data_IF_668184073147
#
_entry.id   IF_668184073147
#
_cell.length_a   1.000
_cell.length_b   1.000
_cell.length_c   1.000
_cell.angle_alpha   90.00
_cell.angle_beta   90.00
_cell.angle_gamma   90.00
#
_symmetry.space_group_name_H-M   'P 1'
#
loop_
_entity.id
_entity.type
_entity.pdbx_description
1 polymer ?
#
# COMPACT_ATOMS: atom_id res chain seq x y z
N UNK A 1 -1.03 6.95 6.14
CA UNK A 1 -0.77 5.54 6.85
C UNK A 1 0.62 6.17 6.93
N UNK A 2 1.31 4.89 8.07
CA UNK A 2 2.57 4.90 8.32
C UNK A 2 3.80 5.07 6.95
N UNK A 3 4.33 5.94 6.70
CA UNK A 3 5.41 5.76 5.33
C UNK A 3 7.34 4.86 6.47
N UNK A 4 7.48 5.22 5.19
CA UNK A 4 9.00 4.77 5.46
C UNK A 4 9.79 4.99 7.45
N UNK A 5 9.03 6.06 7.76
CA UNK A 5 9.45 6.95 8.51
C UNK A 5 8.52 7.37 10.01
N UNK A 6 7.18 6.63 9.53
CA UNK A 6 6.13 7.17 10.53
C UNK A 6 5.29 8.32 10.06
N UNK A 7 5.74 9.09 10.51
CA UNK A 7 5.55 10.90 10.40
C UNK A 7 6.77 11.90 10.81
N UNK A 8 7.93 11.01 11.20
CA UNK A 8 8.97 11.98 11.57
C UNK A 8 10.06 12.02 10.40
N UNK A 9 10.51 13.03 9.73
CA UNK A 9 11.77 13.20 9.10
C UNK A 9 11.75 14.55 9.10
N UNK A 10 13.65 15.03 9.71
CA UNK A 10 14.05 15.98 9.35
C UNK A 10 14.70 17.08 8.33
N UNK A 11 15.02 15.73 7.39
CA UNK A 11 15.38 16.45 5.96
C UNK A 11 14.13 16.84 4.88
N UNK A 12 14.79 17.10 4.31
CA UNK A 12 13.45 18.13 2.72
C UNK A 12 13.73 16.93 1.89
N UNK A 13 14.92 15.95 1.89
CA UNK A 13 15.13 14.97 0.93
C UNK A 13 15.43 13.90 1.31
N UNK A 14 14.51 13.20 2.33
CA UNK A 14 15.15 11.97 3.20
C UNK A 14 15.02 10.34 2.36
N UNK A 15 15.81 9.83 2.54
CA UNK A 15 16.14 8.35 2.32
C UNK A 15 15.02 8.01 1.41
N UNK A 16 14.54 7.19 0.67
CA UNK A 16 13.66 6.89 -0.22
C UNK A 16 12.54 7.63 0.23
N UNK A 17 12.51 9.14 -0.37
CA UNK A 17 12.02 10.32 -0.37
C UNK A 17 10.99 10.13 0.89
N UNK A 18 11.08 8.97 1.71
CA UNK A 18 10.24 8.73 3.23
C UNK A 18 8.73 8.31 2.25
N UNK A 19 8.90 7.96 1.26
CA UNK A 19 8.07 7.69 0.76
C UNK A 19 7.05 6.14 1.24
N UNK A 20 5.77 5.64 0.47
CA UNK A 20 5.21 4.02 0.64
C UNK A 20 5.90 3.16 -0.22
N UNK A 21 6.92 2.23 0.61
CA UNK A 21 7.31 0.96 -0.45
C UNK A 21 6.58 0.32 0.01
N UNK A 22 5.98 -0.88 -0.88
CA UNK A 22 4.86 -1.57 -0.91
C UNK A 22 5.03 -2.92 -1.36
N UNK A 23 6.48 -3.56 -1.25
CA UNK A 23 7.26 -4.74 -1.42
C UNK A 23 7.66 -4.85 0.18
N UNK A 24 7.35 -4.91 1.30
CA UNK A 24 7.84 -5.36 2.90
C UNK A 24 7.10 -4.24 3.57
N UNK A 25 7.93 -2.98 3.41
CA UNK A 25 7.93 -1.71 4.68
C UNK A 25 6.52 -1.43 4.81
N UNK A 26 6.22 -1.08 3.55
CA UNK A 26 4.39 -0.79 4.72
C UNK A 26 3.82 -1.63 4.89
N UNK A 27 3.80 -3.17 4.50
CA UNK A 27 3.22 -4.26 5.30
C UNK A 27 4.04 -4.56 6.34
N UNK A 28 5.31 -4.28 6.91
CA UNK A 28 5.68 -4.09 8.11
C UNK A 28 4.92 -3.26 8.90
N UNK A 29 4.72 -2.33 8.93
CA UNK A 29 4.42 -0.69 9.68
C UNK A 29 2.87 -1.53 10.04
N UNK A 30 2.28 -2.32 9.40
CA UNK A 30 1.02 -2.79 9.41
C UNK A 30 0.94 -4.29 10.11
N UNK A 31 1.57 -4.88 10.57
CA UNK A 31 1.80 -6.20 11.23
C UNK A 31 1.16 -6.36 12.66
N UNK A 32 1.89 -5.66 13.43
CA UNK A 32 1.35 -5.37 14.65
C UNK A 32 -0.26 -4.95 14.71
N UNK A 33 -0.62 -3.61 13.98
CA UNK A 33 -2.22 -3.85 13.90
C UNK A 33 -3.38 -4.29 14.86
N UNK A 34 -3.23 -5.47 14.23
CA UNK A 34 -4.07 -6.59 14.59
C UNK A 34 -3.73 -7.52 15.64
N UNK A 35 -2.96 -8.33 15.64
CA UNK A 35 -2.31 -8.81 16.77
C UNK A 35 -2.38 -8.03 18.10
N UNK A 36 -1.69 -6.88 17.66
CA UNK A 36 -1.63 -6.00 19.73
C UNK A 36 -2.44 -5.00 19.84
N UNK A 37 -3.64 -5.68 19.29
CA UNK A 37 -5.57 -5.20 19.51
C UNK A 37 -5.47 -3.67 19.40
N UNK A 38 -4.66 -3.15 18.23
CA UNK A 38 -5.08 -1.79 17.87
C UNK A 38 -5.18 -1.63 16.48
N UNK A 39 -6.42 -2.14 16.29
CA UNK A 39 -7.16 -2.18 15.04
C UNK A 39 -7.89 -0.96 14.56
N UNK A 40 -8.14 0.01 14.95
CA UNK A 40 -8.18 1.24 14.19
C UNK A 40 -7.48 1.78 14.10
N UNK A 41 -5.99 1.23 14.41
CA UNK A 41 -4.69 1.94 13.17
C UNK A 41 -4.88 1.20 11.88
N UNK A 42 -5.61 0.30 11.33
CA UNK A 42 -5.60 -0.13 9.86
C UNK A 42 -6.27 0.78 9.01
N UNK A 43 -7.00 1.12 9.18
CA UNK A 43 -8.32 2.31 8.68
C UNK A 43 -7.51 3.55 8.21
N UNK A 44 -5.90 3.85 8.46
CA UNK A 44 -5.51 4.75 7.33
C UNK A 44 -5.24 3.75 6.29
N UNK A 45 -4.63 2.72 6.51
CA UNK A 45 -4.07 1.74 5.40
C UNK A 45 -4.96 1.46 4.38
N UNK A 46 -6.17 0.99 4.58
CA UNK A 46 -7.26 0.65 4.11
C UNK A 46 -7.83 1.96 3.18
N UNK A 47 -8.06 2.73 3.86
CA UNK A 47 -8.07 4.28 2.61
C UNK A 47 -7.10 4.28 2.05
N UNK A 48 -6.16 4.38 1.83
CA UNK A 48 -5.17 4.36 1.35
C UNK A 48 -4.59 3.58 -0.07
N UNK A 49 -5.36 1.99 0.27
CA UNK A 49 -5.25 1.01 -0.95
C UNK A 49 -6.77 1.48 -1.48
N UNK A 50 -7.90 2.24 -1.06
CA UNK A 50 -8.88 2.65 -1.68
C UNK A 50 -8.90 3.57 -2.79
N UNK A 51 -8.19 4.39 -2.37
CA UNK A 51 -7.95 5.77 -2.92
C UNK A 51 -6.73 5.70 -4.19
N UNK A 52 -5.97 4.31 -4.00
CA UNK A 52 -5.20 4.02 -5.02
C UNK A 52 -5.55 2.98 -6.19
N UNK A 53 -6.85 2.37 -5.94
CA UNK A 53 -7.90 1.79 -6.89
C UNK A 53 -8.19 2.21 -8.19
N UNK A 54 -8.37 3.67 -8.17
CA UNK A 54 -8.67 4.24 -9.80
C UNK A 54 -7.32 4.53 -10.51
N UNK A 55 -6.34 4.69 -9.95
CA UNK A 55 -5.00 5.05 -10.44
C UNK A 55 -4.72 3.51 -11.22
N UNK A 56 -4.26 2.78 -10.24
CA UNK A 56 -3.38 1.49 -10.26
C UNK A 56 -4.74 0.55 -11.28
N UNK A 57 -6.18 0.67 -11.80
CA UNK A 57 -6.72 0.07 -13.00
C UNK A 57 -6.01 1.11 -13.97
N UNK A 58 -6.42 2.06 -13.92
CA UNK A 58 -5.89 3.07 -15.25
C UNK A 58 -4.80 2.17 -15.93
N UNK A 59 -3.61 2.33 -14.92
CA UNK A 59 -2.26 2.00 -14.83
C UNK A 59 -2.18 0.37 -15.68
N UNK A 60 -2.86 -0.39 -14.79
CA UNK A 60 -3.04 -2.06 -15.50
C UNK A 60 -3.27 -2.31 -16.61
N UNK A 61 -4.35 -1.44 -16.76
CA UNK A 61 -5.15 -1.79 -18.56
C UNK A 61 -3.76 -0.97 -19.69
N UNK A 62 -3.16 0.20 -19.04
CA UNK A 62 -2.26 0.94 -19.63
C UNK A 62 -1.03 0.74 -19.92
N UNK A 63 -0.44 -0.50 -18.83
CA UNK A 63 0.92 -1.11 -18.94
C UNK A 63 0.99 -2.59 -19.46
N UNK A 64 -0.52 -3.20 -19.17
CA UNK A 64 -0.27 -4.60 -18.84
C UNK A 64 -1.61 -5.45 -20.20
N UNK A 65 -2.44 -4.10 -20.62
CA UNK A 65 -3.52 -4.23 -21.37
C UNK A 65 -4.43 -5.59 -20.56
N UNK A 66 -4.45 -5.62 -19.08
CA UNK A 66 -5.67 -6.39 -18.06
C UNK A 66 -6.08 -5.86 -17.55
N UNK A 67 -7.16 -6.00 -17.22
CA UNK A 67 -8.75 -6.29 -16.13
C UNK A 67 -7.73 -6.11 -14.28
N UNK A 68 -8.52 -5.39 -13.49
CA UNK A 68 -7.84 -5.32 -12.08
C UNK A 68 -7.03 -4.06 -11.59
N UNK A 69 -5.98 -4.52 -10.76
CA UNK A 69 -5.44 -3.39 -10.30
C UNK A 69 -3.56 -3.68 -10.00
N UNK A 70 -2.64 -2.73 -10.60
CA UNK A 70 -1.40 -2.64 -10.58
C UNK A 70 -0.93 -1.89 -9.61
N UNK A 71 -0.07 -1.98 -8.64
CA UNK A 71 0.43 -1.39 -7.94
C UNK A 71 2.16 -1.72 -8.03
N UNK A 72 3.33 -0.63 -8.30
CA UNK A 72 4.40 -0.99 -7.94
C UNK A 72 4.83 -0.72 -7.31
N UNK A 73 6.16 -1.62 -6.89
CA UNK A 73 7.17 -1.28 -5.64
C UNK A 73 7.20 -0.08 -4.31
N UNK A 74 6.80 0.93 -5.17
CA UNK A 74 6.89 2.08 -4.30
C UNK A 74 5.68 3.32 -4.92
N UNK A 75 5.37 3.90 -4.20
CA UNK A 75 4.42 5.05 -4.43
C UNK A 75 4.43 6.54 -3.45
N UNK A 76 3.68 7.53 -3.22
CA UNK A 76 3.61 8.61 -2.77
C UNK A 76 2.13 9.26 -2.43
N UNK A 77 1.95 10.14 -1.40
CA UNK A 77 0.90 10.70 -1.16
C UNK A 77 -0.10 10.77 -2.44
N UNK A 78 0.43 10.66 -3.58
CA UNK A 78 -0.65 11.33 -4.32
C UNK A 78 -1.00 10.06 -5.48
N UNK A 79 -0.54 8.83 -4.87
CA UNK A 79 -1.39 7.86 -5.55
C UNK A 79 -0.52 7.32 -7.13
N UNK A 80 1.04 7.42 -7.21
CA UNK A 80 1.54 7.08 -8.43
C UNK A 80 1.33 5.47 -8.52
N UNK A 81 0.72 5.10 -9.30
CA UNK A 81 0.86 3.83 -9.65
C UNK A 81 1.62 3.52 -10.91
N UNK A 82 2.56 4.20 -11.58
CA UNK A 82 3.32 3.85 -12.62
C UNK A 82 4.95 3.55 -12.17
N UNK A 83 5.56 2.24 -12.89
CA UNK A 83 7.13 2.55 -11.73
C UNK A 83 7.53 4.25 -12.51
N UNK A 84 8.72 3.80 -11.70
CA UNK A 84 10.05 5.01 -11.92
C UNK A 84 11.45 4.95 -12.32
N UNK A 85 11.29 3.23 -11.82
CA UNK A 85 12.96 2.99 -12.64
C UNK A 85 12.55 1.15 -13.40
N UNK A 86 13.83 1.36 -14.49
CA UNK A 86 13.74 -0.17 -14.59
C UNK A 86 14.56 -1.47 -13.68
N UNK A 87 14.08 -2.67 -13.78
CA UNK A 87 14.59 -3.75 -12.54
C UNK A 87 13.74 -3.78 -11.55
N UNK A 88 13.94 -3.17 -10.09
CA UNK A 88 13.64 -3.66 -9.17
C UNK A 88 11.82 -2.91 -9.27
N UNK A 89 11.59 -1.72 -9.78
CA UNK A 89 10.13 -0.76 -9.53
C UNK A 89 9.37 -1.90 -10.48
N UNK A 90 9.89 -3.43 -11.21
CA UNK A 90 8.50 -3.40 -12.52
C UNK A 90 7.69 -4.95 -11.43
N UNK A 91 8.66 -5.03 -10.09
CA UNK A 91 7.60 -5.88 -9.54
C UNK A 91 6.37 -5.40 -9.22
N UNK A 92 5.25 -6.54 -9.76
CA UNK A 92 3.92 -6.32 -9.33
C UNK A 92 2.96 -7.31 -8.43
N UNK A 93 3.32 -7.59 -7.20
CA UNK A 93 2.75 -8.42 -5.92
C UNK A 93 2.78 -6.89 -5.03
N UNK A 94 2.03 -5.78 -5.56
CA UNK A 94 1.60 -4.99 -4.60
C UNK A 94 0.71 -4.66 -4.14
N UNK A 95 -0.26 -5.09 -5.08
CA UNK A 95 -1.47 -5.25 -4.55
C UNK A 95 -2.06 -6.09 -4.06
N UNK A 96 -1.68 -7.39 -4.43
CA UNK A 96 -1.91 -8.89 -3.69
C UNK A 96 -1.20 -8.94 -2.44
N UNK A 97 0.11 -8.68 -2.05
CA UNK A 97 0.09 -8.43 -0.96
C UNK A 97 -0.52 -7.44 0.26
N UNK A 98 -1.09 -5.84 0.10
CA UNK A 98 -1.56 -5.11 0.20
C UNK A 98 -3.41 -5.82 0.47
N UNK A 99 -3.56 -6.54 -0.35
CA UNK A 99 -5.19 -7.48 -0.17
C UNK A 99 -5.10 -8.30 0.66
N UNK A 100 -3.46 -8.53 1.35
CA UNK A 100 -3.81 -9.38 2.90
C UNK A 100 -4.67 -8.69 3.83
N UNK A 101 -3.95 -7.73 3.99
CA UNK A 101 -4.27 -6.51 5.08
C UNK A 101 -5.80 -6.76 5.39
N UNK A 102 -6.57 -6.30 4.02
CA UNK A 102 -8.07 -6.20 3.95
C UNK A 102 -8.84 -8.04 4.60
N UNK A 103 -8.37 -8.68 3.99
CA UNK A 103 -8.50 -9.85 4.46
C UNK A 103 -8.02 -10.10 5.94
N UNK A 104 -6.77 -9.70 6.42
CA UNK A 104 -6.78 -10.18 7.64
C UNK A 104 -7.71 -8.69 8.95
N UNK A 105 -8.00 -7.80 8.09
CA UNK A 105 -9.21 -6.88 9.02
C UNK A 105 -10.17 -7.75 9.27
N UNK A 106 -11.25 -8.10 8.23
CA UNK A 106 -11.82 -8.82 8.69
C UNK A 106 -11.78 -10.28 9.40
N UNK A 107 -10.53 -10.88 8.97
CA UNK A 107 -10.01 -12.59 9.81
C UNK A 107 -10.02 -12.04 10.96
N UNK A 108 -9.85 -10.98 11.59
CA UNK A 108 -9.57 -10.45 13.26
C UNK A 108 -11.06 -9.89 13.95
N UNK A 109 -11.56 -9.21 13.31
CA UNK A 109 -12.81 -8.50 13.71
C UNK A 109 -14.22 -9.12 13.14
N UNK A 110 -14.18 -10.09 12.21
CA UNK A 110 -15.94 -10.53 11.65
C UNK A 110 -16.49 -9.68 11.19
N UNK A 111 -15.89 -8.37 11.27
CA UNK A 111 -16.91 -7.02 10.64
C UNK A 111 -17.43 -7.29 8.61
N UNK A 112 -18.43 -8.12 8.96
CA UNK A 112 -19.10 -8.42 7.55
C UNK A 112 -19.62 -6.95 6.65
N UNK A 113 -19.65 -5.74 7.46
CA UNK A 113 -19.97 -4.69 6.57
C UNK A 113 -18.57 -3.88 5.88
N UNK A 114 -17.53 -4.52 6.38
CA UNK A 114 -16.17 -4.04 5.80
C UNK A 114 -15.76 -4.81 5.02
N UNK A 115 -16.29 -5.99 4.47
CA UNK A 115 -15.85 -7.38 3.80
C UNK A 115 -16.65 -6.77 2.42
#
# INVERSE_FOLDING_TARGET
PANLQGIWAEELSPPWQSDFHLNINIQMNYWPALVTNLPETTEPLTRFIERFAPSAREVSMRLFGVDGVYLPHATDAWGRATPEAAGYDLWNGGASWLAQHLWWEWEFTGDVDFL
#
